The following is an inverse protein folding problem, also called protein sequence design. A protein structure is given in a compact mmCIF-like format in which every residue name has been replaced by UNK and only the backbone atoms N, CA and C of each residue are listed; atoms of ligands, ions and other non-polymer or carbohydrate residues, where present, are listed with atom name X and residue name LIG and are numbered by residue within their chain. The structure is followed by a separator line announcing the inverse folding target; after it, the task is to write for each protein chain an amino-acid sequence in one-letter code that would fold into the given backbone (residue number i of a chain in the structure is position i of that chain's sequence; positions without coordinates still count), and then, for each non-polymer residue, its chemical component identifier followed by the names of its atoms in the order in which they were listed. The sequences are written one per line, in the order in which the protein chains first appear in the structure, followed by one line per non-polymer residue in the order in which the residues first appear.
data_IF_836435867570
#
_entry.id   IF_836435867570
#
_cell.length_a   1.000
_cell.length_b   1.000
_cell.length_c   1.000
_cell.angle_alpha   90.00
_cell.angle_beta   90.00
_cell.angle_gamma   90.00
#
_symmetry.space_group_name_H-M   'P 1'
#
loop_
_entity.id
_entity.type
_entity.pdbx_description
1 polymer ?
#
# COMPACT_ATOMS: atom_id res chain seq x y z
N UNK A 1 -9.47 8.60 21.28
CA UNK A 1 -9.76 9.40 19.93
C UNK A 1 -11.55 9.68 19.98
N UNK A 2 -11.49 10.61 19.03
CA UNK A 2 -12.66 11.43 18.46
C UNK A 2 -13.32 10.63 17.44
N UNK A 3 -14.86 9.76 17.16
CA UNK A 3 -15.17 8.99 15.66
C UNK A 3 -15.84 10.13 14.89
N UNK A 4 -15.05 10.24 13.69
CA UNK A 4 -16.25 10.82 12.54
C UNK A 4 -16.93 9.13 11.76
N UNK A 5 -17.82 9.26 11.90
CA UNK A 5 -18.78 8.38 11.10
C UNK A 5 -19.26 9.29 9.82
N UNK A 6 -18.51 8.86 8.33
CA UNK A 6 -19.15 9.04 6.99
C UNK A 6 -20.18 7.56 6.45
N UNK A 7 -21.43 7.99 6.20
CA UNK A 7 -22.31 7.20 5.97
C UNK A 7 -22.74 7.48 4.30
N UNK A 8 -22.26 6.73 3.49
CA UNK A 8 -22.10 6.60 1.87
C UNK A 8 -24.21 6.97 1.95
N UNK A 9 -24.73 7.89 1.58
CA UNK A 9 -26.26 7.90 1.27
C UNK A 9 -26.66 8.45 0.11
N UNK A 10 -25.72 8.92 -0.55
CA UNK A 10 -25.88 9.86 -2.29
C UNK A 10 -24.68 8.55 -3.12
N UNK A 11 -24.77 7.59 -3.46
CA UNK A 11 -23.42 7.25 -4.28
C UNK A 11 -23.19 8.24 -5.87
N UNK A 12 -21.84 8.51 -6.03
CA UNK A 12 -21.18 9.54 -6.85
C UNK A 12 -21.49 8.43 -8.32
N UNK A 13 -21.98 8.98 -9.73
CA UNK A 13 -22.09 8.04 -10.95
C UNK A 13 -20.82 8.32 -11.32
N UNK A 14 -19.47 9.37 -11.12
CA UNK A 14 -18.40 9.09 -11.51
C UNK A 14 -17.52 8.48 -10.38
N UNK A 15 -16.26 8.60 -10.62
CA UNK A 15 -15.77 8.11 -8.95
C UNK A 15 -15.11 9.49 -8.31
N UNK A 16 -15.51 9.03 -7.40
CA UNK A 16 -14.80 10.53 -6.14
C UNK A 16 -14.01 10.66 -5.32
N UNK A 17 -12.86 11.51 -5.48
CA UNK A 17 -12.02 12.09 -4.94
C UNK A 17 -11.71 12.12 -3.86
N UNK A 18 -11.50 11.27 -2.66
CA UNK A 18 -11.71 11.49 -1.44
C UNK A 18 -10.38 12.26 -0.78
N UNK A 19 -9.55 12.75 -1.33
CA UNK A 19 -7.95 13.41 -0.72
C UNK A 19 -8.40 13.76 0.80
N UNK A 20 -9.11 14.95 0.58
CA UNK A 20 -9.43 15.38 1.89
C UNK A 20 -10.16 14.56 2.69
N UNK A 21 -10.59 13.53 2.42
CA UNK A 21 -11.10 12.61 3.71
C UNK A 21 -9.79 11.79 4.56
N UNK A 22 -8.96 13.10 5.07
CA UNK A 22 -7.68 12.37 6.33
C UNK A 22 -8.25 13.53 7.94
N UNK A 23 -7.81 12.27 8.80
CA UNK A 23 -7.84 12.65 10.37
C UNK A 23 -7.54 13.88 10.47
N UNK A 24 -5.84 14.37 8.95
CA UNK A 24 -5.66 15.70 9.42
C UNK A 24 -6.49 16.67 8.91
N UNK A 25 -7.29 17.15 7.87
CA UNK A 25 -8.25 17.29 7.26
C UNK A 25 -9.50 17.54 8.32
N UNK A 26 -9.93 16.52 9.03
CA UNK A 26 -11.03 16.53 10.05
C UNK A 26 -10.72 17.53 11.57
N UNK A 27 -9.33 16.86 11.71
CA UNK A 27 -8.99 17.59 13.30
C UNK A 27 -9.94 18.84 13.44
N UNK A 28 -9.85 19.35 14.48
CA UNK A 28 -10.65 20.16 15.18
C UNK A 28 -12.14 20.56 14.89
N UNK A 29 -12.54 20.15 13.88
CA UNK A 29 -13.96 20.30 12.82
C UNK A 29 -15.12 19.65 13.55
N UNK A 30 -16.10 20.33 13.72
CA UNK A 30 -17.51 19.98 13.82
C UNK A 30 -18.38 19.17 12.68
N UNK A 31 -19.20 18.15 12.82
CA UNK A 31 -20.10 17.61 11.51
C UNK A 31 -20.21 18.29 10.40
N UNK A 32 -20.59 19.71 10.96
CA UNK A 32 -20.94 20.34 9.77
C UNK A 32 -20.19 20.91 9.21
N UNK A 33 -18.96 21.42 9.74
CA UNK A 33 -17.57 21.30 9.01
C UNK A 33 -16.83 20.53 8.09
N UNK A 34 -16.99 19.66 8.53
CA UNK A 34 -16.55 18.07 8.10
C UNK A 34 -17.63 18.25 6.61
N UNK A 35 -18.79 17.85 6.69
CA UNK A 35 -19.68 17.95 5.99
C UNK A 35 -19.68 19.13 4.53
N UNK A 36 -19.33 19.93 5.14
CA UNK A 36 -18.52 21.24 3.65
C UNK A 36 -17.45 21.28 3.43
N UNK A 37 -16.55 20.16 3.60
CA UNK A 37 -15.17 19.79 3.21
C UNK A 37 -15.49 19.45 1.37
N UNK A 38 -14.48 20.23 0.40
CA UNK A 38 -14.53 19.93 -1.19
C UNK A 38 -14.17 18.16 -1.08
N UNK A 39 -14.77 17.47 -2.09
CA UNK A 39 -14.82 16.51 -2.61
C UNK A 39 -14.91 16.70 -4.25
N UNK A 40 -14.52 15.61 -4.80
CA UNK A 40 -14.72 16.00 -7.04
C UNK A 40 -15.32 14.79 -7.31
N UNK A 41 -16.32 14.85 -8.00
CA UNK A 41 -16.48 14.09 -9.08
C UNK A 41 -16.44 14.33 -10.29
N UNK A 42 -15.32 13.85 -10.85
CA UNK A 42 -14.77 14.10 -12.17
C UNK A 42 -14.14 15.25 -11.86
N UNK A 43 -14.83 16.63 -12.60
CA UNK A 43 -14.31 18.20 -12.42
C UNK A 43 -15.18 18.78 -11.85
N UNK A 44 -16.30 17.79 -10.96
CA UNK A 44 -17.71 19.24 -10.25
C UNK A 44 -16.65 18.97 -9.00
N UNK A 45 -16.93 19.94 -8.53
CA UNK A 45 -16.23 19.72 -6.70
C UNK A 45 -17.58 20.15 -6.30
N UNK A 46 -17.79 19.08 -5.05
CA UNK A 46 -19.42 19.42 -4.46
C UNK A 46 -18.61 19.42 -2.45
N UNK A 47 -19.16 19.89 -2.05
CA UNK A 47 -19.28 19.30 -0.88
C UNK A 47 -19.32 17.64 -0.02
N UNK A 48 -18.40 17.42 0.73
CA UNK A 48 -18.77 15.87 1.34
C UNK A 48 -20.22 15.37 1.47
N UNK A 49 -21.03 16.50 2.11
CA UNK A 49 -22.08 16.22 2.82
C UNK A 49 -23.19 15.85 1.22
N UNK A 50 -22.98 16.09 0.13
CA UNK A 50 -23.51 15.50 -0.66
C UNK A 50 -23.42 14.03 -0.75
N UNK A 51 -22.59 13.67 -0.64
CA UNK A 51 -22.62 11.99 -0.82
C UNK A 51 -22.64 11.51 0.39
N UNK A 52 -22.30 12.12 1.59
CA UNK A 52 -22.52 11.43 3.09
C UNK A 52 -23.42 11.76 4.00
N UNK A 53 -24.02 10.95 4.86
CA UNK A 53 -24.26 11.32 6.10
C UNK A 53 -22.79 11.63 6.90
N UNK A 54 -22.90 12.88 7.55
CA UNK A 54 -21.39 13.13 8.75
C UNK A 54 -21.95 12.95 10.17
N UNK A 55 -21.29 12.27 11.04
CA UNK A 55 -21.70 11.79 12.51
C UNK A 55 -20.71 12.25 12.99
N UNK A 56 -20.34 12.76 14.36
CA UNK A 56 -19.28 12.90 15.45
C UNK A 56 -18.49 14.48 14.61
N UNK A 57 -17.42 14.61 15.39
CA UNK A 57 -16.47 15.78 15.32
C UNK A 57 -15.22 15.00 15.48
N UNK A 58 -14.56 15.72 14.52
CA UNK A 58 -12.91 15.93 14.61
C UNK A 58 -12.54 15.40 15.77
N UNK A 59 -10.90 15.18 16.63
CA UNK A 59 -10.36 15.27 17.79
C UNK A 59 -9.68 15.91 17.42
N UNK A 60 -9.34 16.74 18.59
CA UNK A 60 -8.52 17.71 18.56
C UNK A 60 -7.32 17.88 17.50
N UNK A 61 -6.77 17.08 17.11
CA UNK A 61 -5.63 16.48 16.31
C UNK A 61 -6.04 15.21 15.41
N UNK A 62 -5.00 15.05 14.26
CA UNK A 62 -4.90 14.30 13.64
C UNK A 62 -5.24 12.83 14.72
N UNK A 63 -3.91 12.87 14.83
CA UNK A 63 -3.78 11.68 16.25
C UNK A 63 -5.04 11.08 16.82
N UNK A 64 -5.68 12.35 17.25
CA UNK A 64 -7.56 12.04 18.49
C UNK A 64 -8.38 11.92 16.65
N UNK A 65 -8.29 11.96 15.91
CA UNK A 65 -9.35 11.29 14.88
C UNK A 65 -9.38 9.91 14.30
N UNK A 66 -10.36 9.84 14.70
CA UNK A 66 -10.59 8.34 13.55
C UNK A 66 -11.94 8.45 12.92
N UNK A 67 -11.89 8.15 11.82
CA UNK A 67 -12.89 8.19 10.46
C UNK A 67 -13.49 6.83 10.43
N UNK A 68 -14.40 6.74 10.24
CA UNK A 68 -15.39 5.31 9.68
C UNK A 68 -15.92 5.76 8.47
N UNK A 69 -15.97 5.29 7.65
CA UNK A 69 -16.34 4.95 6.19
C UNK A 69 -17.47 3.69 6.36
N UNK A 70 -18.93 3.88 5.69
CA UNK A 70 -19.50 2.96 5.79
C UNK A 70 -20.34 3.27 4.27
N UNK A 71 -20.89 1.92 4.13
CA UNK A 71 -21.59 1.77 2.65
C UNK A 71 -20.83 1.64 1.75
N UNK A 72 -21.31 2.11 0.63
CA UNK A 72 -20.58 1.63 -1.07
C UNK A 72 -19.77 2.59 -1.31
N UNK A 73 -18.16 2.51 -1.08
CA UNK A 73 -17.18 3.18 -1.56
C UNK A 73 -16.34 2.61 -2.16
N UNK A 74 -16.83 2.09 -3.09
CA UNK A 74 -16.20 1.01 -4.32
C UNK A 74 -15.72 1.92 -5.41
N UNK A 75 -16.25 3.50 -5.24
CA UNK A 75 -15.94 4.78 -6.65
C UNK A 75 -15.11 5.52 -5.52
N UNK A 76 -15.38 5.39 -4.28
CA UNK A 76 -14.07 6.52 -3.54
C UNK A 76 -12.70 6.34 -3.61
N UNK A 77 -11.70 6.80 -4.38
CA UNK A 77 -10.60 7.08 -4.20
C UNK A 77 -9.65 7.75 -3.49
N UNK A 78 -8.34 8.09 -3.16
CA UNK A 78 -7.44 8.73 -2.63
C UNK A 78 -7.83 8.96 -1.39
N UNK A 79 -8.65 8.21 -0.30
CA UNK A 79 -8.94 8.00 1.29
C UNK A 79 -7.50 8.03 1.75
N UNK A 80 -7.20 9.12 2.60
CA UNK A 80 -6.08 8.90 3.57
C UNK A 80 -4.79 9.37 2.68
N UNK A 81 -4.77 9.89 1.37
CA UNK A 81 -3.74 10.48 0.67
C UNK A 81 -2.85 11.49 1.65
N UNK A 82 -1.84 11.12 1.91
CA UNK A 82 -0.96 12.51 2.85
C UNK A 82 -1.17 12.50 4.54
N UNK A 83 -2.30 11.55 4.62
CA UNK A 83 -2.40 11.51 6.29
C UNK A 83 -0.90 11.50 7.23
N UNK A 84 -0.88 11.75 8.19
CA UNK A 84 -0.11 11.85 9.12
C UNK A 84 -0.03 11.08 10.34
N UNK A 85 -1.12 11.29 11.23
CA UNK A 85 -1.72 10.37 12.14
C UNK A 85 -3.46 10.36 11.97
N UNK A 86 -3.51 9.75 13.08
CA UNK A 86 -4.91 9.10 13.37
C UNK A 86 -5.58 7.83 12.56
N UNK A 87 -6.55 7.43 12.62
CA UNK A 87 -7.38 6.43 12.07
C UNK A 87 -8.37 6.37 11.24
N UNK A 88 -8.73 5.46 9.90
CA UNK A 88 -9.16 5.63 9.04
C UNK A 88 -9.73 4.24 9.37
N UNK A 89 -11.01 3.61 8.69
CA UNK A 89 -11.61 2.48 8.71
C UNK A 89 -12.44 2.65 8.00
N UNK A 90 -12.45 1.46 6.83
CA UNK A 90 -13.34 1.46 5.42
C UNK A 90 -14.28 0.27 5.43
N UNK A 91 -15.32 0.32 6.09
CA UNK A 91 -16.48 -1.28 6.17
C UNK A 91 -16.50 -1.45 4.54
N UNK A 92 -15.79 -1.92 4.01
CA UNK A 92 -16.03 -2.85 2.81
C UNK A 92 -14.99 -2.45 1.77
N UNK A 93 -15.23 -2.72 0.19
CA UNK A 93 -14.24 -2.29 -0.77
C UNK A 93 -13.99 -0.74 -0.92
N UNK A 94 -12.87 -0.13 -1.14
CA UNK A 94 -12.68 1.02 -2.06
C UNK A 94 -11.72 1.25 -3.03
N UNK A 95 -11.75 1.82 -3.84
CA UNK A 95 -11.42 2.10 -5.23
C UNK A 95 -9.60 2.82 -4.80
N UNK A 96 -9.01 3.10 -6.00
CA UNK A 96 -7.43 3.47 -5.92
C UNK A 96 -7.00 4.41 -5.67
N UNK A 97 -5.80 4.71 -5.20
CA UNK A 97 -4.73 5.53 -4.49
C UNK A 97 -4.93 5.39 -2.97
N UNK A 98 -5.54 4.35 -2.25
CA UNK A 98 -5.75 4.58 -0.85
C UNK A 98 -4.75 4.51 0.28
N UNK A 99 -4.57 5.64 0.89
CA UNK A 99 -3.40 6.14 1.48
C UNK A 99 -1.75 6.25 0.99
N UNK A 100 -2.25 6.33 -0.32
CA UNK A 100 -1.12 7.01 -0.95
C UNK A 100 -0.12 8.24 -0.34
N UNK A 101 1.03 8.35 -0.60
CA UNK A 101 2.00 8.97 0.42
C UNK A 101 1.49 9.54 1.55
N UNK A 102 0.82 8.48 2.41
CA UNK A 102 0.61 8.34 4.06
C UNK A 102 2.54 8.18 4.49
N UNK A 103 1.93 10.04 5.02
CA UNK A 103 3.37 9.36 6.57
C UNK A 103 3.10 8.99 7.50
N UNK A 104 2.09 8.63 8.35
CA UNK A 104 2.06 8.11 9.58
C UNK A 104 0.49 8.18 9.81
N UNK A 105 0.08 6.91 11.12
CA UNK A 105 -1.41 6.69 11.15
C UNK A 105 -1.46 5.30 10.54
N UNK A 106 -3.17 5.04 10.70
CA UNK A 106 -3.34 3.80 10.60
C UNK A 106 -4.42 3.78 9.39
N UNK A 107 -4.72 2.97 8.45
CA UNK A 107 -5.75 2.64 7.55
C UNK A 107 -6.55 0.82 7.46
N UNK A 108 -7.64 0.77 7.93
CA UNK A 108 -7.98 -0.53 7.81
C UNK A 108 -9.05 -0.62 6.64
N UNK A 109 -8.95 -1.45 5.70
CA UNK A 109 -10.20 -1.35 4.57
C UNK A 109 -10.62 -2.81 4.94
N UNK A 110 -11.85 -3.43 5.29
CA UNK A 110 -12.35 -4.43 5.81
C UNK A 110 -12.86 -5.30 4.18
N UNK A 111 -12.59 -4.49 3.16
CA UNK A 111 -12.44 -5.40 1.50
C UNK A 111 -11.26 -5.22 1.13
N UNK A 112 -11.71 -5.00 -0.92
CA UNK A 112 -10.59 -4.97 -1.27
C UNK A 112 -10.82 -3.60 -2.25
N UNK A 113 -8.93 -3.41 -2.69
CA UNK A 113 -9.18 -2.55 -2.73
C UNK A 113 -8.20 -2.22 -4.48
N UNK A 114 -8.76 -1.23 -5.13
CA UNK A 114 -8.13 -1.15 -6.40
C UNK A 114 -6.71 -0.89 -6.50
N UNK A 115 -6.16 -0.21 -7.98
CA UNK A 115 -4.46 0.02 -7.94
C UNK A 115 -3.97 1.19 -7.08
N UNK A 116 -2.52 1.14 -6.97
CA UNK A 116 -1.46 2.11 -6.66
C UNK A 116 -2.49 2.78 -4.92
N UNK A 117 -2.85 1.61 -4.19
CA UNK A 117 -2.62 1.82 -3.04
C UNK A 117 -1.26 1.80 -1.84
N UNK A 118 -1.25 2.13 -0.87
CA UNK A 118 0.12 2.66 -0.55
C UNK A 118 1.23 3.25 -1.26
N UNK A 119 0.99 4.21 -2.70
CA UNK A 119 1.89 4.82 -3.58
C UNK A 119 2.51 5.59 -2.95
N UNK A 120 3.98 4.90 -3.10
CA UNK A 120 5.21 6.32 -2.47
C UNK A 120 4.82 6.53 -0.82
N UNK A 121 4.25 5.53 -0.30
CA UNK A 121 4.17 5.55 1.34
C UNK A 121 5.19 5.73 1.91
N UNK A 122 5.52 6.64 2.66
CA UNK A 122 6.65 7.28 3.67
C UNK A 122 6.35 6.50 4.75
N UNK A 123 5.24 6.07 5.42
CA UNK A 123 5.08 5.90 7.16
C UNK A 123 3.73 5.17 7.63
N UNK A 124 3.53 4.89 8.58
CA UNK A 124 2.15 4.31 9.42
C UNK A 124 1.77 2.77 8.98
N UNK A 125 0.41 2.37 8.71
CA UNK A 125 0.26 0.92 8.29
C UNK A 125 -1.29 1.16 7.42
N UNK A 126 -1.42 0.35 6.19
CA UNK A 126 -2.35 -0.22 5.32
C UNK A 126 -2.61 -1.51 5.68
N UNK A 127 -4.11 -1.67 6.00
CA UNK A 127 -4.32 -2.94 5.86
C UNK A 127 -5.68 -3.18 5.36
N UNK A 128 -5.68 -4.08 4.47
CA UNK A 128 -6.37 -4.45 3.58
C UNK A 128 -7.05 -6.32 3.59
N UNK A 129 -8.38 -6.60 4.11
CA UNK A 129 -8.46 -8.02 4.28
C UNK A 129 -8.76 -8.43 3.62
N UNK A 130 -9.12 -8.10 2.18
CA UNK A 130 -9.05 -8.51 1.11
C UNK A 130 -7.99 -8.55 -0.02
N UNK A 131 -8.47 -8.43 -1.39
CA UNK A 131 -7.30 -8.41 -2.37
C UNK A 131 -6.89 -6.43 -2.49
N UNK A 132 -5.93 -6.88 -3.34
CA UNK A 132 -5.60 -5.26 -3.94
C UNK A 132 -5.14 -5.40 -4.92
N UNK A 133 -5.14 -4.50 -5.75
CA UNK A 133 -5.29 -4.29 -7.40
C UNK A 133 -3.83 -4.27 -7.91
N UNK A 134 -3.05 -3.34 -9.04
CA UNK A 134 -1.98 -3.13 -9.54
C UNK A 134 -1.15 -1.80 -8.56
N UNK A 135 -0.07 -1.97 -8.44
CA UNK A 135 0.92 -0.83 -8.33
C UNK A 135 0.83 -0.71 -6.94
N UNK A 136 0.90 -1.39 -5.84
CA UNK A 136 0.44 -1.46 -4.25
C UNK A 136 1.89 -1.39 -4.26
N UNK A 137 2.02 -0.36 -2.91
CA UNK A 137 3.19 0.12 -2.76
C UNK A 137 4.38 1.12 -3.57
N UNK A 138 3.90 0.98 -4.85
CA UNK A 138 4.66 1.22 -5.93
C UNK A 138 5.04 2.88 -6.36
N UNK A 139 5.97 3.38 -6.92
CA UNK A 139 6.26 4.54 -7.20
C UNK A 139 5.48 5.56 -8.48
N UNK A 140 4.76 6.51 -8.13
CA UNK A 140 3.96 7.21 -9.02
C UNK A 140 4.78 7.34 -10.50
N UNK A 141 4.13 7.46 -11.66
CA UNK A 141 4.26 7.03 -12.56
C UNK A 141 5.65 8.51 -13.13
N UNK A 142 6.51 8.38 -13.72
CA UNK A 142 7.46 9.55 -13.73
C UNK A 142 8.69 9.55 -12.70
N UNK A 143 8.07 8.94 -11.95
CA UNK A 143 9.21 8.66 -10.65
C UNK A 143 9.71 7.49 -10.18
N UNK A 144 10.88 7.81 -9.36
CA UNK A 144 11.49 6.35 -8.77
C UNK A 144 11.39 5.84 -7.64
N UNK A 145 10.80 6.39 -6.87
CA UNK A 145 10.57 6.45 -5.23
C UNK A 145 8.98 6.09 -4.92
N UNK A 146 9.19 4.59 -4.46
CA UNK A 146 7.92 3.85 -4.53
C UNK A 146 7.90 4.16 -2.59
N UNK A 147 7.08 2.56 -2.41
CA UNK A 147 7.39 2.89 -0.85
C UNK A 147 8.70 3.10 0.02
N UNK A 148 8.64 3.65 1.22
CA UNK A 148 9.91 4.36 1.74
C UNK A 148 10.04 4.15 2.84
N UNK A 149 8.77 3.50 3.30
CA UNK A 149 8.31 3.41 4.85
C UNK A 149 7.18 2.63 5.60
N UNK A 150 6.98 2.34 6.85
CA UNK A 150 5.81 2.12 7.16
C UNK A 150 5.25 0.63 6.54
N UNK A 151 4.51 -0.09 6.97
CA UNK A 151 3.62 -1.45 6.82
C UNK A 151 2.14 -1.66 5.82
N UNK A 152 2.33 -2.57 4.76
CA UNK A 152 1.23 -2.85 4.63
C UNK A 152 1.01 -3.80 4.23
N UNK A 153 -0.22 -4.26 4.74
CA UNK A 153 -0.36 -5.69 4.93
C UNK A 153 -1.94 -6.06 4.03
N UNK A 154 -1.88 -7.41 3.14
CA UNK A 154 -2.69 -7.72 2.73
C UNK A 154 -3.37 -8.85 2.93
N UNK A 155 -4.37 -9.27 2.89
CA UNK A 155 -4.69 -10.87 3.52
C UNK A 155 -5.50 -11.67 1.94
N UNK A 156 -5.09 -11.02 1.23
CA UNK A 156 -5.88 -11.81 -0.24
C UNK A 156 -4.36 -11.42 -1.10
N UNK A 157 -4.83 -11.44 -2.36
CA UNK A 157 -3.71 -11.35 -3.58
C UNK A 157 -3.60 -9.83 -4.02
N UNK A 158 -2.39 -10.00 -4.45
CA UNK A 158 -2.05 -8.55 -5.48
C UNK A 158 -2.15 -8.87 -6.60
N UNK A 159 -2.12 -7.59 -7.70
CA UNK A 159 -1.80 -7.67 -9.07
C UNK A 159 -0.28 -7.36 -9.71
N UNK A 160 -0.59 -6.90 -10.60
CA UNK A 160 0.83 -6.83 -11.28
C UNK A 160 1.40 -5.62 -10.84
N UNK A 161 3.01 -5.45 -10.67
CA UNK A 161 3.77 -4.15 -10.43
C UNK A 161 3.75 -3.63 -8.78
N UNK A 162 3.44 -4.91 -8.13
CA UNK A 162 3.47 -4.82 -6.82
C UNK A 162 4.99 -3.98 -5.89
N UNK A 163 5.20 -2.96 -5.11
CA UNK A 163 6.42 -2.89 -4.67
C UNK A 163 7.55 -2.43 -5.75
N UNK A 164 6.79 -2.02 -7.02
CA UNK A 164 7.83 -1.08 -8.07
C UNK A 164 8.85 -0.12 -7.56
N UNK A 165 10.16 0.16 -7.21
CA UNK A 165 11.04 1.17 -7.12
C UNK A 165 10.85 1.16 -5.52
N UNK A 166 10.13 0.12 -5.30
CA UNK A 166 10.37 0.25 -3.48
C UNK A 166 11.71 0.86 -3.07
N UNK A 167 11.38 1.13 -1.81
CA UNK A 167 12.84 1.69 -1.07
C UNK A 167 13.39 1.48 0.30
N UNK A 168 12.39 1.34 0.80
CA UNK A 168 12.09 0.70 2.12
C UNK A 168 10.57 0.31 2.68
N UNK A 169 10.43 0.04 3.74
CA UNK A 169 9.37 -0.42 4.36
C UNK A 169 9.18 -2.02 4.36
N UNK A 170 7.51 -2.33 4.86
CA UNK A 170 7.47 -4.46 4.71
C UNK A 170 5.86 -3.93 3.55
N UNK A 171 6.04 -4.51 2.85
CA UNK A 171 4.66 -5.13 2.70
C UNK A 171 3.98 -6.80 2.41
N UNK A 172 3.25 -7.49 2.93
CA UNK A 172 3.34 -8.36 3.60
C UNK A 172 1.43 -9.11 2.76
N UNK A 173 2.00 -10.02 1.85
CA UNK A 173 0.83 -10.67 1.24
C UNK A 173 0.46 -11.61 1.36
N UNK A 174 -0.85 -11.88 1.91
CA UNK A 174 -1.88 -13.43 2.63
C UNK A 174 -1.45 -14.17 1.33
N UNK A 175 -2.22 -13.82 0.55
CA UNK A 175 -2.31 -14.75 -1.18
C UNK A 175 -1.08 -14.57 -2.17
N UNK A 176 -1.65 -14.75 -3.05
CA UNK A 176 -0.71 -14.86 -4.52
C UNK A 176 0.03 -12.96 -5.34
N UNK A 177 0.95 -13.68 -5.32
CA UNK A 177 1.36 -12.27 -6.15
C UNK A 177 1.49 -12.62 -7.63
N UNK A 178 0.92 -11.46 -8.60
CA UNK A 178 0.90 -11.11 -10.38
C UNK A 178 2.38 -10.97 -10.61
N UNK A 179 3.08 -10.97 -11.84
CA UNK A 179 4.39 -10.58 -11.98
C UNK A 179 4.71 -8.94 -11.80
N UNK A 180 6.12 -8.78 -11.73
CA UNK A 180 6.75 -7.96 -11.57
C UNK A 180 7.07 -7.45 -10.14
N UNK A 181 6.86 -8.57 -9.23
CA UNK A 181 6.83 -7.72 -7.82
C UNK A 181 8.50 -7.28 -7.78
N UNK A 182 8.48 -6.03 -7.06
CA UNK A 182 9.72 -5.30 -6.37
C UNK A 182 11.15 -5.06 -7.62
N UNK A 183 10.29 -4.77 -8.82
CA UNK A 183 11.00 -4.29 -9.60
C UNK A 183 11.44 -2.89 -9.76
N UNK A 184 12.91 -2.84 -10.23
CA UNK A 184 14.05 -1.73 -9.36
C UNK A 184 13.74 -1.34 -8.02
N UNK A 185 13.46 -1.92 -7.33
CA UNK A 185 13.42 -1.60 -5.78
C UNK A 185 14.92 -1.71 -5.28
N UNK A 186 15.06 0.00 -4.69
CA UNK A 186 16.47 -0.39 -4.17
C UNK A 186 15.99 -0.15 -2.41
N UNK A 187 15.56 -1.02 -2.05
CA UNK A 187 15.50 -1.02 -0.29
C UNK A 187 14.33 -2.01 -0.03
N UNK A 188 13.63 -1.97 1.24
CA UNK A 188 12.39 -2.76 1.67
C UNK A 188 12.19 -4.17 1.77
N UNK A 189 11.30 -4.65 2.04
CA UNK A 189 10.81 -6.16 2.64
C UNK A 189 9.54 -6.65 1.54
N UNK A 190 9.78 -7.55 0.97
CA UNK A 190 8.20 -7.92 0.37
C UNK A 190 8.04 -9.29 0.84
N UNK A 191 6.72 -9.80 1.79
CA UNK A 191 6.88 -11.34 1.97
C UNK A 191 5.59 -11.61 1.54
N UNK A 192 5.44 -12.58 0.60
CA UNK A 192 4.75 -13.56 -0.17
C UNK A 192 4.13 -14.92 0.26
N UNK A 193 3.29 -15.22 1.23
CA UNK A 193 2.55 -16.09 1.66
C UNK A 193 2.48 -17.37 0.62
N UNK A 194 1.42 -16.51 -0.62
CA UNK A 194 1.80 -17.80 -1.60
C UNK A 194 2.46 -17.72 -2.79
N UNK A 195 2.06 -18.18 -3.64
CA UNK A 195 2.83 -18.04 -4.66
C UNK A 195 3.13 -16.56 -5.62
N UNK A 196 4.32 -16.92 -6.58
CA UNK A 196 4.66 -14.94 -7.15
C UNK A 196 4.49 -15.72 -8.74
N UNK A 197 3.83 -15.10 -9.85
CA UNK A 197 3.50 -15.62 -11.05
C UNK A 197 5.16 -15.75 -12.12
N UNK A 198 5.91 -14.06 -11.67
CA UNK A 198 7.11 -14.53 -12.32
C UNK A 198 7.78 -12.95 -12.04
N UNK A 199 9.16 -12.66 -12.76
CA UNK A 199 9.74 -11.68 -12.84
C UNK A 199 9.84 -10.77 -11.62
N UNK A 200 10.00 -11.44 -10.00
CA UNK A 200 9.99 -11.02 -8.96
C UNK A 200 11.61 -10.68 -8.61
N UNK A 201 11.92 -9.44 -8.19
CA UNK A 201 13.00 -8.70 -8.29
C UNK A 201 13.51 -8.45 -9.39
N UNK A 202 13.08 -7.94 -10.51
CA UNK A 202 13.78 -7.71 -12.02
C UNK A 202 14.20 -6.00 -11.66
N UNK A 203 15.59 -6.25 -11.90
CA UNK A 203 16.47 -5.36 -11.77
C UNK A 203 16.52 -4.97 -10.09
N UNK A 204 16.37 -5.42 -9.29
CA UNK A 204 16.73 -4.78 -8.20
C UNK A 204 17.61 -4.55 -7.73
N UNK A 205 18.31 -3.57 -6.88
CA UNK A 205 19.80 -3.58 -6.77
C UNK A 205 19.71 -3.55 -4.86
N UNK A 206 18.63 -3.51 -4.39
CA UNK A 206 18.77 -4.08 -2.65
C UNK A 206 17.34 -4.21 -2.33
N UNK A 207 17.38 -5.16 -1.05
CA UNK A 207 15.70 -5.38 -0.57
C UNK A 207 15.89 -6.79 -0.46
N UNK A 208 14.88 -6.96 0.24
CA UNK A 208 14.70 -9.01 0.61
C UNK A 208 13.21 -9.08 0.06
N UNK A 209 13.13 -10.26 -0.61
CA UNK A 209 11.75 -10.80 -1.17
C UNK A 209 11.59 -12.07 -0.62
N UNK A 210 10.79 -12.20 0.35
CA UNK A 210 10.09 -14.08 0.86
C UNK A 210 9.16 -14.53 0.08
N UNK A 211 9.74 -15.39 -0.69
CA UNK A 211 8.05 -16.20 -1.52
C UNK A 211 7.96 -17.39 -0.80
N UNK A 212 7.06 -17.52 0.08
CA UNK A 212 6.75 -19.06 1.08
C UNK A 212 5.80 -20.08 -0.23
N UNK A 213 5.36 -19.69 -1.37
CA UNK A 213 5.08 -20.42 -2.35
C UNK A 213 6.00 -21.00 -3.49
N UNK A 214 5.78 -20.88 -4.76
CA UNK A 214 6.69 -20.85 -5.70
C UNK A 214 6.88 -19.57 -6.34
N UNK A 215 7.96 -19.23 -7.73
CA UNK A 215 7.55 -18.46 -8.65
C UNK A 215 7.53 -19.00 -9.86
N UNK A 216 7.04 -19.08 -10.50
CA UNK A 216 6.68 -20.06 -11.47
C UNK A 216 7.76 -19.51 -12.80
N UNK A 217 7.84 -18.70 -12.98
CA UNK A 217 8.74 -18.19 -14.01
C UNK A 217 9.91 -17.10 -12.98
N UNK A 218 11.08 -18.12 -12.62
CA UNK A 218 12.17 -17.25 -12.04
C UNK A 218 12.92 -16.24 -13.22
N UNK A 219 13.70 -15.62 -12.48
CA UNK A 219 14.85 -14.83 -13.76
C UNK A 219 16.18 -15.31 -13.92
N UNK A 220 16.65 -15.33 -14.65
CA UNK A 220 18.23 -15.85 -15.14
C UNK A 220 19.39 -15.65 -14.38
N UNK A 221 18.63 -13.89 -13.83
CA UNK A 221 20.04 -13.19 -13.52
C UNK A 221 20.06 -13.38 -12.17
N UNK A 222 19.50 -14.12 -10.89
CA UNK A 222 19.48 -14.61 -9.54
C UNK A 222 20.19 -15.87 -9.69
N UNK A 223 21.17 -15.86 -8.60
CA UNK A 223 22.47 -16.96 -8.09
C UNK A 223 22.03 -17.37 -6.99
N UNK A 224 22.05 -18.49 -7.18
CA UNK A 224 21.78 -19.48 -6.07
C UNK A 224 22.55 -18.95 -5.26
N UNK A 225 22.28 -18.92 -3.79
CA UNK A 225 23.81 -19.01 -2.53
C UNK A 225 23.81 -19.90 -1.36
N UNK A 226 22.86 -20.86 -1.84
CA UNK A 226 22.70 -21.58 -0.41
C UNK A 226 21.43 -21.46 0.38
N UNK A 227 21.23 -22.42 1.39
CA UNK A 227 20.17 -22.83 2.40
C UNK A 227 20.20 -21.54 3.85
N UNK A 228 19.05 -21.38 3.68
CA UNK A 228 19.26 -20.13 5.24
C UNK A 228 17.77 -20.87 6.16
N UNK A 229 17.84 -20.55 7.37
CA UNK A 229 16.49 -20.85 8.33
C UNK A 229 16.85 -19.02 8.62
N UNK A 230 15.18 -18.54 8.69
CA UNK A 230 15.07 -17.25 8.58
C UNK A 230 14.04 -17.49 9.49
N UNK A 231 13.45 -16.63 10.56
CA UNK A 231 12.19 -16.25 11.11
C UNK A 231 11.82 -14.78 10.25
N UNK A 232 9.99 -15.36 9.63
CA UNK A 232 9.80 -14.30 8.61
C UNK A 232 8.21 -14.05 8.97
N UNK A 233 8.32 -12.54 9.57
CA UNK A 233 6.18 -12.69 9.84
C UNK A 233 5.89 -13.33 11.04
N UNK A 234 6.90 -13.51 11.93
CA UNK A 234 6.72 -14.80 12.85
C UNK A 234 6.66 -16.17 12.35
N UNK A 235 7.28 -16.66 11.48
CA UNK A 235 7.38 -17.91 10.91
C UNK A 235 8.18 -18.46 10.69
N UNK A 236 9.13 -19.14 11.22
CA UNK A 236 10.35 -19.88 11.30
C UNK A 236 10.54 -21.03 10.26
N UNK A 237 11.42 -20.40 8.73
CA UNK A 237 11.22 -21.50 7.74
C UNK A 237 12.35 -22.09 7.13
N UNK A 238 12.84 -22.69 6.41
CA UNK A 238 14.22 -22.75 5.87
C UNK A 238 13.88 -22.22 4.02
N UNK A 239 14.81 -21.49 3.55
CA UNK A 239 14.86 -20.87 2.07
C UNK A 239 15.69 -21.38 1.44
N UNK A 240 15.97 -20.92 0.48
CA UNK A 240 16.54 -21.02 -0.64
C UNK A 240 16.97 -19.45 -0.76
N UNK A 241 18.47 -19.15 -0.87
CA UNK A 241 18.80 -18.15 -0.91
C UNK A 241 19.15 -18.03 -2.32
N UNK A 242 18.91 -16.67 -3.02
CA UNK A 242 19.51 -15.70 -4.06
C UNK A 242 19.51 -14.39 -4.35
N UNK A 243 20.71 -14.30 -4.75
CA UNK A 243 20.91 -12.83 -5.07
C UNK A 243 21.06 -12.41 -6.72
N UNK A 244 20.58 -11.25 -6.68
CA UNK A 244 20.64 -10.64 -7.92
C UNK A 244 19.95 -9.00 -8.09
N UNK A 245 19.06 -9.05 -9.31
CA UNK A 245 19.52 -9.46 -10.62
C UNK A 245 20.52 -8.03 -11.29
N UNK A 246 20.48 -7.00 -11.01
CA UNK A 246 21.23 -6.31 -11.31
C UNK A 246 22.55 -5.77 -10.52
N UNK A 247 23.58 -6.01 -11.27
CA UNK A 247 25.06 -5.41 -10.81
C UNK A 247 25.70 -4.84 -10.92
N UNK A 248 26.88 -4.42 -11.78
CA UNK A 248 27.69 -3.42 -11.55
C UNK A 248 27.09 -1.93 -11.58
N UNK A 249 26.40 -1.53 -12.39
CA UNK A 249 25.85 -0.81 -13.67
C UNK A 249 24.82 0.35 -12.69
N UNK A 250 24.28 0.24 -11.25
CA UNK A 250 23.81 1.06 -10.93
C UNK A 250 24.09 2.48 -10.22
N UNK A 251 24.24 4.03 -10.20
CA UNK A 251 24.39 4.65 -10.03
C UNK A 251 24.70 4.68 -8.85
N UNK A 252 23.58 3.98 -7.39
CA UNK A 252 24.22 4.17 -6.25
C UNK A 252 25.45 3.08 -6.23
N UNK A 253 25.80 2.30 -6.50
CA UNK A 253 26.68 1.33 -6.32
C UNK A 253 27.88 1.52 -6.50
N UNK A 254 28.54 3.16 -7.01
CA UNK A 254 29.87 3.73 -7.28
C UNK A 254 30.61 2.94 -8.10
N UNK A 255 30.57 1.92 -8.76
CA UNK A 255 31.48 0.61 -9.08
C UNK A 255 31.44 -0.58 -8.75
N UNK A 256 30.24 -0.79 -7.18
CA UNK A 256 30.60 -1.67 -6.37
C UNK A 256 29.35 -2.31 -6.91
N UNK A 257 29.19 -4.20 -7.35
CA UNK A 257 28.15 -4.64 -7.62
C UNK A 257 27.21 -4.21 -6.11
N UNK A 258 25.86 -4.44 -6.63
CA UNK A 258 24.73 -4.32 -5.34
C UNK A 258 23.88 -5.24 -6.35
N UNK A 259 23.32 -6.42 -5.36
CA UNK A 259 22.28 -7.03 -5.75
C UNK A 259 21.14 -7.57 -4.33
N UNK A 260 20.01 -7.37 -4.73
CA UNK A 260 18.67 -7.73 -4.00
C UNK A 260 18.99 -9.34 -3.70
N UNK A 261 18.08 -9.43 -2.54
CA UNK A 261 17.54 -10.75 -1.98
C UNK A 261 16.63 -11.47 -2.76
N UNK A 262 15.89 -12.71 -2.91
CA UNK A 262 15.40 -13.77 -2.84
C UNK A 262 15.46 -15.06 -2.39
N UNK A 263 14.39 -15.31 -1.31
CA UNK A 263 14.33 -16.71 -0.48
C UNK A 263 12.92 -17.64 -0.67
N UNK A 264 13.21 -18.09 -1.04
CA UNK A 264 12.21 -18.93 -1.89
C UNK A 264 12.18 -20.34 -0.74
N UNK A 265 10.95 -20.42 0.09
CA UNK A 265 11.35 -21.40 0.52
C UNK A 265 10.85 -22.68 0.42
N UNK A 266 11.46 -23.74 1.25
CA UNK A 266 12.12 -25.07 0.69
C UNK A 266 11.02 -25.82 1.31
#
# INVERSE_FOLDING_TARGET
MKTVTLTMTNPPELYLEGQNITPDAFAGKTAAEIAAIDVWEGKLKSPLGKYFTVEGNGGATAADTKIILRGDCSRLKRVGQQMTAGEIVIEGNADMYIGGWMKGGKIHVKGNVDSFCGLAMEGGELIIDGNAGHHLGSSPRGEWRGMQGGVIRVAGSVGNDTATFMNGGTIIIGGDADIHVSTHAEGGTVIIKGNAKGRVGGQMVKGNIYVFGKIENPLPGFQHIGEVEEEVDGTKARFIHYIGDLGERHPVSRGKPVYGNIYTRI
#
